data_IF_816744448122
#
_entry.id   IF_816744448122
#
_cell.length_a   1.000
_cell.length_b   1.000
_cell.length_c   1.000
_cell.angle_alpha   90.00
_cell.angle_beta   90.00
_cell.angle_gamma   90.00
#
_symmetry.space_group_name_H-M   'P 1'
#
loop_
_entity.id
_entity.type
_entity.pdbx_description
1 polymer ?
#
# COMPACT_ATOMS: atom_id res chain seq x y z
N UNK A 1 13.83 38.52 -44.87
CA UNK A 1 14.62 38.14 -45.16
C UNK A 1 14.98 36.88 -43.91
N UNK A 2 14.80 35.43 -44.15
CA UNK A 2 14.88 34.41 -43.14
C UNK A 2 16.64 35.08 -42.17
N UNK A 3 16.41 35.00 -40.95
CA UNK A 3 17.71 35.53 -40.18
C UNK A 3 18.30 33.74 -39.78
N UNK A 4 19.11 33.09 -40.22
CA UNK A 4 20.05 32.45 -39.88
C UNK A 4 20.85 32.41 -38.50
N UNK A 5 20.48 31.11 -37.37
CA UNK A 5 21.53 31.11 -36.87
C UNK A 5 22.07 29.90 -36.56
N UNK A 6 23.87 30.07 -36.51
CA UNK A 6 24.47 28.69 -36.96
C UNK A 6 25.24 28.62 -35.21
N UNK A 7 24.98 27.84 -34.80
CA UNK A 7 25.98 27.51 -33.47
C UNK A 7 26.95 25.96 -33.24
N UNK A 8 27.70 26.48 -32.61
CA UNK A 8 28.32 24.83 -33.15
C UNK A 8 28.17 24.06 -31.14
N UNK A 9 28.08 23.08 -31.24
CA UNK A 9 27.95 22.52 -29.74
C UNK A 9 28.58 21.51 -29.94
N UNK A 10 29.94 21.19 -29.33
CA UNK A 10 30.83 20.12 -28.46
C UNK A 10 30.01 19.42 -28.01
N UNK A 11 30.33 17.76 -27.90
CA UNK A 11 29.66 16.80 -27.42
C UNK A 11 29.94 17.46 -25.91
N UNK A 12 31.05 17.24 -25.24
CA UNK A 12 32.02 17.50 -23.86
C UNK A 12 30.70 18.73 -23.67
N UNK A 13 30.31 19.69 -23.89
CA UNK A 13 29.31 20.95 -23.60
C UNK A 13 27.80 20.18 -23.66
N UNK A 14 27.45 19.84 -24.44
CA UNK A 14 25.82 18.39 -24.34
C UNK A 14 25.92 18.03 -23.39
N UNK A 15 26.94 17.31 -22.73
CA UNK A 15 26.87 16.29 -22.00
C UNK A 15 27.31 17.09 -20.34
N UNK A 16 28.08 18.35 -20.67
CA UNK A 16 28.07 18.80 -19.06
C UNK A 16 26.56 19.58 -18.87
N UNK A 17 25.94 20.07 -19.77
CA UNK A 17 24.32 20.62 -19.43
C UNK A 17 23.52 19.67 -19.07
N UNK A 18 23.47 18.57 -19.30
CA UNK A 18 23.01 17.49 -19.18
C UNK A 18 22.81 16.67 -17.67
N UNK A 19 24.30 16.83 -17.23
CA UNK A 19 24.80 16.31 -15.68
C UNK A 19 23.64 15.85 -14.94
N UNK A 20 22.51 17.32 -14.10
CA UNK A 20 21.59 16.94 -13.10
C UNK A 20 20.83 15.85 -14.13
N UNK A 21 19.97 16.02 -15.23
CA UNK A 21 19.60 14.67 -16.08
C UNK A 21 19.75 13.56 -15.47
N UNK A 22 21.25 13.30 -15.47
CA UNK A 22 22.11 11.92 -15.90
C UNK A 22 22.00 11.57 -14.24
N UNK A 23 22.35 12.37 -13.54
CA UNK A 23 21.80 12.00 -12.05
C UNK A 23 20.91 11.31 -11.55
N UNK A 24 20.09 11.88 -12.11
CA UNK A 24 19.06 11.36 -11.71
C UNK A 24 18.34 9.80 -12.31
N UNK A 25 19.27 9.27 -13.22
CA UNK A 25 18.99 7.77 -13.17
C UNK A 25 19.70 6.86 -12.26
N UNK A 26 20.47 7.12 -11.72
CA UNK A 26 21.10 6.78 -10.53
C UNK A 26 20.20 5.97 -9.75
N UNK A 27 19.83 6.75 -8.61
CA UNK A 27 19.03 5.97 -7.84
C UNK A 27 17.51 5.10 -7.93
N UNK A 28 16.73 5.63 -9.29
CA UNK A 28 15.92 4.49 -9.34
C UNK A 28 16.36 3.02 -10.06
N UNK A 29 17.87 2.62 -10.71
CA UNK A 29 18.29 1.29 -11.42
C UNK A 29 19.20 0.95 -9.72
N UNK A 30 19.35 1.78 -9.16
CA UNK A 30 19.58 1.01 -7.85
C UNK A 30 18.74 0.80 -6.78
N UNK A 31 17.31 1.09 -6.59
CA UNK A 31 16.47 0.98 -5.86
C UNK A 31 15.46 -0.13 -6.43
N UNK A 32 15.97 -0.46 -7.64
CA UNK A 32 14.90 -1.61 -8.29
C UNK A 32 16.12 -2.80 -8.43
N UNK A 33 17.23 -2.54 -8.10
CA UNK A 33 18.38 -3.73 -7.54
C UNK A 33 18.14 -3.96 -6.65
N UNK A 34 17.43 -3.19 -5.74
CA UNK A 34 17.70 -3.67 -4.04
C UNK A 34 15.86 -4.04 -3.68
N UNK A 35 14.71 -3.63 -4.70
CA UNK A 35 13.82 -3.94 -4.06
C UNK A 35 13.19 -5.61 -5.25
N UNK A 36 13.92 -5.84 -6.16
CA UNK A 36 14.54 -7.36 -6.61
C UNK A 36 15.04 -8.31 -6.40
N UNK A 37 15.94 -7.85 -4.96
CA UNK A 37 17.05 -8.18 -4.24
C UNK A 37 18.06 -9.29 -5.14
N UNK A 38 18.24 -8.70 -6.17
CA UNK A 38 19.25 -9.19 -6.69
C UNK A 38 20.64 -8.04 -6.78
N UNK A 39 21.55 -8.58 -7.12
CA UNK A 39 22.95 -7.97 -7.34
C UNK A 39 23.44 -7.66 -8.33
N UNK A 40 23.29 -8.49 -9.50
CA UNK A 40 23.02 -8.57 -10.92
C UNK A 40 22.20 -9.22 -12.14
N UNK A 41 22.42 -8.24 -12.93
CA UNK A 41 20.88 -9.06 -14.24
C UNK A 41 21.77 -9.28 -15.31
N UNK A 42 21.23 -10.08 -15.85
CA UNK A 42 21.54 -11.35 -16.87
C UNK A 42 21.65 -9.86 -18.20
N UNK A 43 20.96 -9.07 -18.41
CA UNK A 43 20.62 -8.49 -19.76
C UNK A 43 20.36 -6.63 -19.29
N UNK A 44 20.46 -5.71 -20.14
CA UNK A 44 20.44 -4.12 -19.64
C UNK A 44 19.30 -3.75 -21.26
N UNK A 45 18.43 -4.26 -21.05
CA UNK A 45 17.50 -2.88 -22.67
C UNK A 45 18.01 -2.02 -22.47
N UNK A 46 17.65 -1.39 -23.39
CA UNK A 46 17.91 0.47 -23.39
C UNK A 46 16.60 0.82 -24.11
N UNK A 47 15.35 1.16 -23.48
CA UNK A 47 14.12 1.96 -23.96
C UNK A 47 14.01 3.35 -23.88
N UNK A 48 13.44 3.93 -25.37
CA UNK A 48 13.50 5.46 -25.79
C UNK A 48 14.81 6.14 -26.25
N UNK A 49 14.26 6.92 -27.33
CA UNK A 49 15.32 7.85 -27.56
C UNK A 49 16.19 8.40 -26.98
N UNK A 50 15.79 8.80 -25.76
CA UNK A 50 17.39 9.61 -24.80
C UNK A 50 18.34 8.24 -24.72
N UNK A 51 18.15 6.80 -24.45
CA UNK A 51 18.86 6.17 -24.40
C UNK A 51 20.20 5.84 -25.66
N UNK A 52 19.91 6.70 -26.73
CA UNK A 52 20.95 7.12 -27.54
C UNK A 52 22.33 7.96 -27.24
N UNK A 53 21.43 8.66 -25.86
CA UNK A 53 22.85 9.47 -25.82
C UNK A 53 23.99 8.40 -25.38
N UNK A 54 25.12 8.83 -25.35
CA UNK A 54 26.64 7.69 -25.32
C UNK A 54 26.58 7.80 -23.63
N UNK A 55 26.65 8.97 -22.96
CA UNK A 55 26.54 9.43 -21.61
C UNK A 55 25.27 8.47 -20.99
N UNK A 56 24.34 8.22 -21.25
CA UNK A 56 23.13 7.12 -20.65
C UNK A 56 23.45 6.02 -21.07
N UNK A 57 23.92 5.33 -21.79
CA UNK A 57 24.73 4.21 -21.48
C UNK A 57 26.31 4.04 -20.43
N UNK A 58 26.73 4.78 -20.79
CA UNK A 58 27.94 4.41 -20.13
C UNK A 58 27.56 4.49 -18.65
N UNK A 59 26.47 5.30 -18.16
CA UNK A 59 26.12 5.21 -16.61
C UNK A 59 25.12 4.17 -16.18
N UNK A 60 24.13 3.58 -17.36
CA UNK A 60 23.74 2.12 -17.30
C UNK A 60 24.69 1.08 -17.34
N UNK A 61 25.97 1.04 -18.15
CA UNK A 61 27.11 -0.07 -17.58
C UNK A 61 27.81 0.14 -16.17
N UNK A 62 27.59 1.19 -16.34
CA UNK A 62 28.80 1.90 -14.93
C UNK A 62 27.89 1.21 -13.44
N UNK A 63 26.49 1.16 -13.30
CA UNK A 63 25.57 0.86 -12.59
C UNK A 63 25.21 -0.41 -12.74
N UNK A 64 25.24 -1.11 -13.59
CA UNK A 64 24.76 -2.86 -13.81
C UNK A 64 26.08 -3.61 -13.99
N UNK A 65 27.00 -3.02 -14.41
CA UNK A 65 28.78 -3.67 -14.80
C UNK A 65 28.47 -4.86 -16.06
N UNK A 66 27.57 -4.03 -16.43
CA UNK A 66 27.45 -5.10 -18.18
C UNK A 66 27.14 -4.37 -19.44
N UNK A 67 27.53 -4.79 -20.41
CA UNK A 67 26.95 -3.90 -21.51
C UNK A 67 25.61 -3.55 -22.10
N UNK A 68 25.04 -2.59 -22.62
CA UNK A 68 23.64 -2.80 -22.48
C UNK A 68 23.62 -3.49 -24.02
N UNK A 69 22.14 -4.06 -24.11
CA UNK A 69 21.92 -5.08 -25.32
C UNK A 69 21.64 -4.06 -26.06
N UNK A 70 22.40 -4.02 -27.70
CA UNK A 70 21.82 -3.14 -28.44
C UNK A 70 20.62 -4.43 -29.73
N UNK A 71 20.44 -4.79 -29.61
CA UNK A 71 19.34 -6.10 -30.30
C UNK A 71 17.99 -5.34 -30.80
N UNK A 72 17.84 -4.76 -29.72
CA UNK A 72 16.15 -3.81 -29.30
C UNK A 72 16.36 -2.52 -29.89
N UNK A 73 15.89 -1.97 -30.93
CA UNK A 73 15.56 -0.53 -31.43
C UNK A 73 14.67 0.05 -30.29
N UNK A 74 15.30 0.82 -29.71
CA UNK A 74 14.99 1.58 -28.51
C UNK A 74 14.00 2.66 -28.89
N UNK A 75 13.60 2.95 -29.97
CA UNK A 75 12.76 3.86 -30.48
C UNK A 75 10.80 2.94 -30.46
N UNK A 76 11.16 1.30 -31.21
CA UNK A 76 9.99 0.25 -31.28
C UNK A 76 10.02 -0.63 -30.24
N UNK A 77 10.65 -0.36 -29.06
CA UNK A 77 10.36 -1.59 -27.97
C UNK A 77 9.84 -1.60 -27.41
N UNK A 78 8.61 -0.34 -27.19
CA UNK A 78 7.33 -0.14 -26.77
C UNK A 78 6.15 -0.49 -27.44
N UNK A 79 6.40 -0.24 -28.83
CA UNK A 79 5.14 -1.00 -29.53
C UNK A 79 5.43 -2.31 -29.62
N UNK A 80 6.31 -2.98 -29.76
CA UNK A 80 6.33 -4.31 -29.92
C UNK A 80 6.10 -4.91 -28.32
N UNK A 81 6.81 -4.24 -27.67
CA UNK A 81 6.30 -4.46 -26.38
C UNK A 81 4.95 -4.70 -26.44
N UNK A 82 4.00 -3.86 -26.47
CA UNK A 82 2.55 -3.99 -26.44
C UNK A 82 1.78 -4.92 -27.52
N UNK A 83 2.48 -4.98 -28.59
CA UNK A 83 2.06 -6.10 -29.47
C UNK A 83 1.91 -7.69 -28.84
N UNK A 84 3.38 -7.48 -28.17
CA UNK A 84 3.74 -8.99 -27.37
C UNK A 84 2.17 -9.08 -26.26
N UNK A 85 2.40 -7.92 -25.44
CA UNK A 85 1.22 -7.83 -24.44
C UNK A 85 -0.29 -8.59 -24.96
N UNK A 86 -0.49 -7.73 -26.04
CA UNK A 86 -2.01 -8.11 -26.87
C UNK A 86 -1.66 -9.30 -27.30
N UNK A 87 -1.15 -10.03 -27.69
CA UNK A 87 -0.73 -11.26 -27.94
C UNK A 87 -1.29 -12.53 -26.62
N UNK A 88 -0.34 -11.49 -25.59
CA UNK A 88 -0.66 -12.99 -24.33
C UNK A 88 -2.06 -12.74 -23.90
N UNK A 89 -2.74 -11.38 -23.93
CA UNK A 89 -3.96 -11.52 -23.38
C UNK A 89 -4.95 -11.47 -24.12
N UNK A 90 -4.97 -12.00 -25.62
CA UNK A 90 -5.88 -12.31 -26.68
C UNK A 90 -5.75 -14.33 -26.32
N UNK A 91 -4.81 -14.65 -25.86
CA UNK A 91 -4.08 -15.93 -25.70
C UNK A 91 -3.34 -16.65 -27.32
N UNK A 92 -3.15 -15.76 -27.66
CA UNK A 92 -2.55 -16.08 -29.30
C UNK A 92 -0.73 -16.27 -29.14
N UNK A 93 -0.52 -16.01 -27.51
CA UNK A 93 0.77 -16.45 -27.33
C UNK A 93 0.84 -16.73 -26.20
N UNK A 94 1.51 -18.35 -25.87
CA UNK A 94 1.28 -18.58 -24.60
C UNK A 94 2.31 -19.03 -24.16
N UNK A 95 3.42 -18.67 -24.96
CA UNK A 95 5.28 -18.98 -24.14
C UNK A 95 5.44 -18.03 -23.32
N UNK A 96 4.84 -16.83 -23.24
CA UNK A 96 5.65 -15.55 -22.51
C UNK A 96 4.31 -14.91 -21.76
N UNK A 97 5.33 -15.50 -20.45
CA UNK A 97 4.38 -15.25 -19.04
C UNK A 97 4.37 -13.58 -19.10
N UNK A 98 3.80 -12.39 -18.70
CA UNK A 98 4.23 -11.16 -18.41
C UNK A 98 3.21 -11.20 -16.73
N UNK A 99 4.54 -10.97 -15.85
CA UNK A 99 4.14 -10.70 -14.64
C UNK A 99 4.34 -9.05 -14.32
N UNK A 100 3.52 -7.82 -14.14
CA UNK A 100 3.32 -6.85 -13.62
C UNK A 100 3.74 -6.99 -11.63
N UNK A 101 3.87 -5.99 -10.92
CA UNK A 101 3.74 -5.57 -10.08
C UNK A 101 2.95 -4.30 -9.34
N UNK A 102 2.43 -4.53 -8.59
CA UNK A 102 1.63 -3.39 -7.51
C UNK A 102 2.66 -2.00 -7.10
N UNK A 103 2.83 -1.04 -7.92
CA UNK A 103 4.05 -0.33 -7.17
C UNK A 103 4.20 0.32 -5.42
N UNK A 104 2.70 0.21 -4.94
CA UNK A 104 2.56 0.90 -3.86
C UNK A 104 1.60 0.22 -2.99
N UNK A 105 1.98 0.00 -1.70
CA UNK A 105 0.87 -0.78 -0.78
C UNK A 105 -0.57 -0.67 -0.85
N UNK A 106 -1.54 -1.63 -0.75
CA UNK A 106 -2.66 -0.75 -0.35
C UNK A 106 -3.27 -1.62 0.95
N UNK A 107 -4.11 -0.80 1.48
CA UNK A 107 -4.53 -1.32 2.96
C UNK A 107 -6.48 -0.62 2.93
N UNK A 108 -6.28 -1.32 4.19
CA UNK A 108 -7.20 -0.14 4.61
C UNK A 108 -7.36 -0.04 5.97
N UNK A 109 -7.97 1.14 6.40
CA UNK A 109 -8.32 1.62 7.69
C UNK A 109 -8.47 0.94 8.53
N UNK A 110 -7.97 0.81 9.45
CA UNK A 110 -8.65 -0.21 11.12
C UNK A 110 -8.69 0.37 12.18
N UNK A 111 -8.97 0.27 13.50
CA UNK A 111 -9.19 0.35 14.32
C UNK A 111 -7.74 1.22 15.28
N UNK A 112 -8.32 2.22 15.94
CA UNK A 112 -6.53 3.43 15.71
C UNK A 112 -6.32 3.77 14.81
N UNK A 113 -6.82 4.11 13.60
CA UNK A 113 -6.31 5.03 12.30
C UNK A 113 -5.08 3.98 11.88
N UNK A 114 -5.10 3.36 12.15
CA UNK A 114 -3.95 2.03 11.44
C UNK A 114 -4.45 1.59 9.68
N UNK A 115 -3.08 2.06 9.35
CA UNK A 115 -3.47 1.22 7.51
C UNK A 115 -2.75 -0.09 7.77
N UNK A 116 -3.48 -0.65 7.64
CA UNK A 116 -3.46 -2.58 7.98
C UNK A 116 -3.11 -2.69 6.35
N UNK A 117 -2.13 -3.45 5.80
CA UNK A 117 -2.20 -3.34 4.49
C UNK A 117 -2.35 -4.70 4.29
N UNK A 118 -3.31 -5.02 2.92
CA UNK A 118 -3.55 -5.98 2.20
C UNK A 118 -3.44 -6.42 1.39
N UNK A 119 -2.22 -5.64 0.47
CA UNK A 119 -1.38 -6.36 -0.89
C UNK A 119 -0.39 -4.99 -0.23
N UNK A 120 1.05 -5.91 -0.31
CA UNK A 120 1.84 -5.08 -0.24
C UNK A 120 2.52 -5.08 -1.42
N UNK A 121 3.51 -3.31 -1.61
CA UNK A 121 3.95 -3.43 -2.85
C UNK A 121 5.33 -4.27 -3.21
N UNK A 122 5.22 -4.23 -4.60
CA UNK A 122 5.83 -5.11 -5.56
C UNK A 122 5.02 -6.55 -5.42
N UNK A 123 4.14 -7.08 -4.88
CA UNK A 123 2.99 -8.15 -5.17
C UNK A 123 2.96 -8.33 -6.89
N UNK A 124 2.99 -9.48 -7.24
CA UNK A 124 2.68 -9.55 -8.66
C UNK A 124 1.43 -9.44 -8.50
N UNK A 125 0.77 -9.04 -10.12
CA UNK A 125 -0.77 -8.77 -10.26
C UNK A 125 -0.62 -10.03 -11.74
N UNK A 126 -2.17 -10.44 -12.06
CA UNK A 126 -2.90 -10.15 -11.61
C UNK A 126 -3.24 -11.20 -9.63
N UNK A 127 -3.55 -10.40 -8.62
CA UNK A 127 -3.82 -11.24 -7.40
C UNK A 127 -4.96 -10.40 -6.79
N UNK A 128 -5.74 -11.68 -5.81
CA UNK A 128 -6.47 -11.59 -5.01
C UNK A 128 -6.62 -12.09 -3.51
N UNK A 129 -6.95 -11.17 -2.43
CA UNK A 129 -6.50 -11.08 -1.29
C UNK A 129 -7.23 -11.28 -0.59
N UNK A 130 -8.12 -11.56 0.68
CA UNK A 130 -9.18 -11.58 1.08
C UNK A 130 -8.94 -11.66 2.95
N UNK A 131 -9.45 -10.34 3.74
CA UNK A 131 -8.99 -11.01 4.92
C UNK A 131 -10.47 -10.66 5.49
N UNK A 132 -10.64 -11.23 6.67
CA UNK A 132 -11.79 -10.82 7.72
C UNK A 132 -11.66 -10.10 8.92
N UNK A 133 -12.45 -9.26 8.81
CA UNK A 133 -12.73 -7.83 10.34
C UNK A 133 -13.65 -7.63 10.43
N UNK A 134 -14.04 -7.44 11.76
CA UNK A 134 -15.47 -7.21 12.71
C UNK A 134 -15.30 -6.07 13.10
N UNK A 135 -16.80 -5.85 13.37
CA UNK A 135 -17.29 -4.46 14.10
C UNK A 135 -16.76 -4.05 15.32
N UNK A 136 -15.79 -2.73 15.38
CA UNK A 136 -15.35 -1.61 16.72
C UNK A 136 -16.26 -1.42 17.73
N UNK A 137 -17.51 -1.68 17.37
CA UNK A 137 -18.76 -1.31 18.23
C UNK A 137 -19.85 -2.33 18.59
N UNK A 138 -20.51 -2.27 19.75
CA UNK A 138 -21.77 -3.13 20.01
C UNK A 138 -22.49 -2.73 19.14
N UNK A 139 -23.74 -3.54 18.72
CA UNK A 139 -24.70 -3.09 17.55
C UNK A 139 -24.19 -2.55 16.41
N UNK A 140 -23.54 -2.47 16.16
CA UNK A 140 -22.77 -1.70 14.87
C UNK A 140 -23.21 -2.37 13.56
N UNK A 141 -24.11 -1.49 12.67
CA UNK A 141 -25.00 -1.81 11.80
C UNK A 141 -24.55 -1.23 10.39
N UNK A 142 -23.15 -0.74 10.54
CA UNK A 142 -22.55 0.35 9.03
C UNK A 142 -21.12 -0.14 9.40
N UNK A 143 -20.62 -0.93 8.75
CA UNK A 143 -18.78 -0.40 8.68
C UNK A 143 -18.48 0.59 7.40
N UNK A 144 -17.38 1.69 7.53
CA UNK A 144 -17.04 2.07 6.73
C UNK A 144 -15.67 1.61 6.17
N UNK A 145 -15.32 1.52 4.53
CA UNK A 145 -13.99 0.83 4.60
C UNK A 145 -13.45 2.10 4.01
N UNK A 146 -12.20 2.51 3.83
CA UNK A 146 -11.96 3.45 3.83
C UNK A 146 -10.37 2.63 3.13
N UNK A 147 -10.06 2.55 1.39
CA UNK A 147 -9.38 2.61 0.68
C UNK A 147 -8.12 3.30 1.10
N UNK A 148 -6.76 2.83 1.07
CA UNK A 148 -5.93 3.36 1.25
C UNK A 148 -4.51 2.65 0.13
N UNK A 149 -3.87 3.89 -0.67
CA UNK A 149 -2.59 3.75 -1.51
C UNK A 149 -1.41 4.52 -0.70
N UNK A 150 -0.38 3.89 -0.38
CA UNK A 150 0.77 4.11 0.24
C UNK A 150 1.79 3.45 1.44
N UNK A 151 2.31 3.58 1.85
CA UNK A 151 3.68 3.11 2.71
C UNK A 151 3.55 3.53 4.03
N UNK A 152 3.27 4.77 4.61
CA UNK A 152 2.85 4.82 6.28
C UNK A 152 1.60 3.84 6.83
N UNK A 153 2.06 3.80 8.10
CA UNK A 153 1.19 2.59 8.63
C UNK A 153 0.13 3.33 9.73
N UNK A 154 0.31 4.91 9.62
CA UNK A 154 -0.84 5.35 9.87
C UNK A 154 -1.43 5.93 8.61
N UNK A 155 -2.73 5.62 8.88
CA UNK A 155 -3.94 5.59 7.81
C UNK A 155 -4.29 7.34 7.54
N UNK A 156 -4.00 8.43 8.01
CA UNK A 156 -4.42 9.45 7.96
C UNK A 156 -3.05 10.33 7.68
N UNK A 157 -1.57 9.72 7.74
CA UNK A 157 -0.12 9.85 6.99
C UNK A 157 -1.03 10.71 5.56
N UNK A 158 -0.20 12.14 5.92
CA UNK A 158 0.43 13.00 4.52
C UNK A 158 0.70 12.13 3.49
N UNK A 159 1.37 11.00 3.87
CA UNK A 159 2.23 10.50 2.73
C UNK A 159 1.20 8.97 2.14
N UNK A 160 0.49 9.08 2.60
CA UNK A 160 -1.06 7.69 2.38
C UNK A 160 -2.21 8.66 1.77
N UNK A 161 -2.45 8.11 0.25
CA UNK A 161 -3.91 8.66 -0.81
C UNK A 161 -4.84 7.88 -0.26
N UNK A 162 -6.10 8.26 -0.37
CA UNK A 162 -7.04 7.69 0.56
C UNK A 162 -8.03 7.48 -1.31
N UNK A 163 -7.85 6.43 -1.93
CA UNK A 163 -8.31 6.19 -2.69
C UNK A 163 -9.84 6.28 -3.36
N UNK A 164 -11.06 5.48 -2.01
CA UNK A 164 -12.08 5.29 -1.41
C UNK A 164 -12.50 5.36 -0.50
N UNK A 165 -13.88 5.72 -0.38
CA UNK A 165 -14.47 5.24 1.22
C UNK A 165 -15.83 4.69 0.85
N UNK A 166 -16.06 4.16 1.00
CA UNK A 166 -17.70 3.68 0.76
C UNK A 166 -17.90 2.29 2.13
N UNK A 167 -19.09 2.56 1.97
CA UNK A 167 -20.19 1.48 3.84
C UNK A 167 -20.59 0.54 3.16
N UNK A 168 -20.47 -0.78 3.95
CA UNK A 168 -21.17 -1.77 4.19
C UNK A 168 -22.21 -1.45 5.19
N UNK A 169 -23.70 -1.70 4.88
CA UNK A 169 -24.65 -1.37 5.79
C UNK A 169 -25.26 -2.70 5.93
N UNK A 170 -26.38 -2.42 6.73
CA UNK A 170 -27.37 -4.01 7.32
C UNK A 170 -27.20 -5.03 7.37
N UNK A 171 -25.58 -4.83 8.78
CA UNK A 171 -24.84 -5.95 9.64
C UNK A 171 -26.02 -6.25 10.56
N UNK A 172 -26.18 -8.06 10.91
CA UNK A 172 -26.80 -7.75 12.29
C UNK A 172 -26.41 -7.45 13.37
N UNK A 173 -27.18 -6.76 14.45
CA UNK A 173 -26.40 -6.17 15.62
C UNK A 173 -26.17 -7.31 16.28
N UNK A 174 -25.38 -6.62 16.73
CA UNK A 174 -24.28 -8.19 17.45
C UNK A 174 -23.18 -7.40 18.41
N UNK A 175 -22.61 -8.00 19.44
CA UNK A 175 -21.55 -7.76 20.10
C UNK A 175 -20.44 -7.66 19.61
N UNK A 176 -19.22 -6.39 19.56
CA UNK A 176 -18.20 -6.21 18.58
C UNK A 176 -17.46 -7.26 18.92
N UNK A 177 -16.45 -7.45 17.36
CA UNK A 177 -16.01 -8.90 17.42
C UNK A 177 -16.62 -9.81 17.01
N UNK A 178 -17.77 -10.07 16.94
CA UNK A 178 -18.78 -11.11 16.87
C UNK A 178 -18.78 -11.49 15.06
N UNK A 179 -19.42 -10.20 14.51
CA UNK A 179 -19.82 -9.86 12.30
C UNK A 179 -18.18 -10.18 12.23
N UNK A 180 -18.32 -11.15 10.78
CA UNK A 180 -17.66 -11.37 10.43
C UNK A 180 -17.64 -10.20 8.68
N UNK A 181 -16.71 -9.53 8.54
CA UNK A 181 -16.64 -8.77 7.44
C UNK A 181 -15.22 -9.22 6.45
N UNK A 182 -15.75 -9.58 5.54
CA UNK A 182 -14.79 -10.33 4.50
C UNK A 182 -14.42 -9.17 3.67
N UNK A 183 -13.56 -8.86 3.22
CA UNK A 183 -12.65 -7.72 3.20
C UNK A 183 -11.91 -8.50 1.79
N UNK A 184 -12.28 -8.16 0.21
CA UNK A 184 -10.99 -8.43 -0.68
C UNK A 184 -10.92 -7.43 -1.26
N UNK A 185 -9.63 -7.88 -1.58
CA UNK A 185 -8.72 -6.67 -2.52
C UNK A 185 -8.62 -7.66 -4.13
N UNK A 186 -8.91 -7.68 -4.96
CA UNK A 186 -8.16 -8.00 -6.00
C UNK A 186 -8.25 -7.22 -7.20
N UNK A 187 -6.97 -6.89 -7.76
CA UNK A 187 -6.16 -6.37 -8.51
C UNK A 187 -6.44 -7.45 -10.41
N UNK A 188 -6.50 -6.90 -11.03
CA UNK A 188 -6.79 -7.69 -12.66
C UNK A 188 -5.24 -7.78 -13.22
N UNK A 189 -5.12 -8.20 -14.47
CA UNK A 189 -4.40 -8.40 -14.97
C UNK A 189 -3.75 -6.75 -15.79
N UNK A 190 -4.71 -5.94 -15.38
CA UNK A 190 -4.59 -4.34 -16.50
C UNK A 190 -4.28 -3.43 -15.02
N UNK A 191 -4.20 -3.76 -13.95
CA UNK A 191 -3.93 -3.26 -12.57
C UNK A 191 -5.24 -2.50 -12.23
N UNK A 192 -5.96 -2.95 -12.41
CA UNK A 192 -7.30 -2.24 -12.12
C UNK A 192 -7.90 -2.98 -10.44
N UNK A 193 -7.83 -2.11 -9.92
CA UNK A 193 -8.36 -3.08 -8.10
C UNK A 193 -9.37 -2.50 -8.06
N UNK A 194 -10.33 -3.65 -7.21
CA UNK A 194 -11.31 -4.04 -6.88
C UNK A 194 -11.34 -4.28 -5.35
N UNK A 195 -12.17 -3.99 -4.77
CA UNK A 195 -12.49 -3.92 -3.49
C UNK A 195 -13.87 -3.95 -3.09
N UNK A 196 -14.10 -5.67 -2.31
CA UNK A 196 -15.34 -6.17 -2.22
C UNK A 196 -15.74 -6.15 -0.65
N UNK A 197 -16.56 -5.38 0.04
CA UNK A 197 -16.70 -6.20 1.36
C UNK A 197 -18.12 -6.81 1.62
N UNK A 198 -17.98 -7.74 2.73
CA UNK A 198 -19.25 -8.91 2.50
C UNK A 198 -19.51 -9.21 3.70
N UNK A 199 -20.37 -9.26 4.42
CA UNK A 199 -20.98 -9.39 5.66
C UNK A 199 -21.37 -11.30 5.45
N UNK A 200 -20.10 -12.38 6.30
CA UNK A 200 -20.50 -13.88 6.51
C UNK A 200 -21.72 -13.93 6.77
N UNK A 201 -22.49 -13.43 7.51
CA UNK A 201 -23.75 -13.77 8.31
C UNK A 201 -25.09 -13.53 7.74
N UNK A 202 -25.16 -11.88 6.92
CA UNK A 202 -26.13 -11.73 6.21
C UNK A 202 -26.14 -12.40 4.65
N UNK A 203 -25.14 -12.07 4.07
CA UNK A 203 -24.75 -12.34 2.82
C UNK A 203 -24.28 -11.20 2.20
N UNK A 204 -24.73 -10.17 2.67
CA UNK A 204 -25.25 -8.17 2.46
C UNK A 204 -23.89 -8.14 1.61
N UNK A 205 -23.27 -7.51 0.54
CA UNK A 205 -21.98 -7.42 -0.49
C UNK A 205 -21.80 -5.80 -0.25
N UNK A 206 -20.88 -5.26 -0.40
CA UNK A 206 -20.87 -3.98 -0.94
C UNK A 206 -19.17 -3.74 -2.10
N UNK A 207 -19.47 -3.35 -3.74
CA UNK A 207 -18.10 -3.74 -3.81
C UNK A 207 -17.60 -1.70 -4.74
N UNK A 208 -16.51 -1.74 -5.04
CA UNK A 208 -16.11 -0.58 -5.60
C UNK A 208 -15.19 -1.16 -6.48
N UNK A 209 -14.80 -0.15 -7.43
CA UNK A 209 -13.71 -0.68 -8.46
C UNK A 209 -13.13 0.63 -8.66
N UNK A 210 -11.73 0.83 -8.30
CA UNK A 210 -10.71 1.53 -8.30
C UNK A 210 -9.80 1.86 -9.69
N UNK A 211 -10.46 2.99 -10.47
CA UNK A 211 -9.43 2.44 -11.71
C UNK A 211 -8.61 4.43 -11.50
N UNK A 212 -8.38 5.06 -10.92
CA UNK A 212 -7.83 6.04 -10.60
C UNK A 212 -6.66 5.78 -9.58
N UNK A 213 -5.41 5.36 -9.94
CA UNK A 213 -4.52 4.98 -8.70
C UNK A 213 -3.20 6.02 -9.17
N UNK A 214 -2.07 6.32 -8.24
CA UNK A 214 -0.74 7.38 -8.70
C UNK A 214 -0.15 6.52 -9.92
N UNK A 215 0.09 7.10 -10.75
CA UNK A 215 0.51 6.14 -11.73
C UNK A 215 2.39 7.27 -12.51
N UNK A 216 2.44 7.85 -11.37
CA UNK A 216 3.28 9.27 -11.41
C UNK A 216 4.52 8.59 -11.05
N UNK A 217 5.41 8.15 -11.48
CA UNK A 217 6.68 7.53 -10.85
C UNK A 217 7.17 8.45 -9.81
N UNK A 218 7.37 9.96 -9.94
CA UNK A 218 7.92 10.90 -9.34
C UNK A 218 6.88 10.62 -7.74
N UNK A 219 5.68 10.85 -8.25
CA UNK A 219 5.08 11.23 -7.08
C UNK A 219 4.92 9.40 -6.09
N UNK A 220 4.54 8.27 -6.79
CA UNK A 220 5.56 6.75 -6.23
C UNK A 220 6.62 7.25 -5.66
N UNK A 221 7.95 7.45 -6.02
CA UNK A 221 9.09 7.58 -5.45
C UNK A 221 8.98 8.60 -4.24
N UNK A 222 8.50 9.74 -3.79
CA UNK A 222 7.81 11.01 -3.14
C UNK A 222 7.82 10.28 -1.91
N UNK A 223 6.03 9.16 -2.45
CA UNK A 223 5.42 8.94 -1.16
C UNK A 223 6.04 7.74 -0.39
N UNK A 224 7.08 6.76 -1.46
CA UNK A 224 8.11 5.80 -0.33
C UNK A 224 9.30 6.15 0.39
N UNK A 225 9.80 7.54 -0.08
CA UNK A 225 11.03 7.82 0.75
C UNK A 225 10.27 8.44 1.78
N UNK A 226 9.46 9.84 1.57
CA UNK A 226 8.41 10.40 2.66
C UNK A 226 8.18 9.08 3.81
N UNK A 227 7.74 7.89 3.55
CA UNK A 227 6.90 7.00 4.41
C UNK A 227 8.43 6.42 4.90
N UNK A 228 9.66 6.20 4.32
CA UNK A 228 10.79 5.75 5.15
C UNK A 228 11.41 7.10 5.84
N UNK A 229 11.41 8.22 6.08
CA UNK A 229 12.18 9.20 6.61
C UNK A 229 10.84 9.19 8.03
N UNK A 230 10.09 8.86 8.39
CA UNK A 230 8.68 8.97 8.69
C UNK A 230 8.53 6.93 9.29
N UNK A 231 9.57 6.34 9.31
CA UNK A 231 9.14 5.04 9.47
C UNK A 231 9.33 4.43 11.10
N UNK A 232 10.48 5.33 11.31
CA UNK A 232 10.52 4.94 13.47
C UNK A 232 9.55 6.38 14.25
N UNK A 233 8.86 6.77 13.50
CA UNK A 233 7.86 7.69 14.26
C UNK A 233 6.80 6.54 14.03
N UNK A 234 6.43 6.65 12.50
CA UNK A 234 5.05 5.81 12.29
C UNK A 234 4.93 4.41 13.01
N UNK A 235 6.33 3.62 13.44
CA UNK A 235 6.30 2.04 13.93
C UNK A 235 5.96 2.99 15.57
N UNK A 236 6.56 3.66 16.17
CA UNK A 236 6.09 3.83 17.49
C UNK A 236 4.59 4.12 17.66
N UNK A 237 3.94 4.81 16.64
CA UNK A 237 2.31 5.48 16.66
C UNK A 237 1.70 4.20 16.72
N UNK A 238 2.39 3.54 15.71
CA UNK A 238 1.74 1.70 15.46
C UNK A 238 1.48 1.27 16.63
N UNK A 239 2.95 0.86 17.36
CA UNK A 239 2.97 -0.13 18.80
C UNK A 239 2.37 0.45 19.94
N UNK A 240 2.25 2.03 20.07
CA UNK A 240 1.19 2.33 21.04
C UNK A 240 -0.03 2.30 20.50
N UNK A 241 -0.59 2.75 19.37
CA UNK A 241 -2.24 2.07 19.18
C UNK A 241 -2.52 0.88 19.17
N UNK A 242 -1.33 -0.18 18.69
CA UNK A 242 -2.24 -1.81 18.79
C UNK A 242 -1.90 -1.85 20.34
N UNK A 243 -1.19 -1.26 21.20
CA UNK A 243 -1.30 -1.80 23.00
C UNK A 243 -2.21 -0.71 23.16
N UNK A 244 -2.85 0.38 23.14
CA UNK A 244 -4.00 0.89 23.20
C UNK A 244 -5.41 0.34 23.22
N UNK A 245 -5.57 -0.28 21.97
CA UNK A 245 -6.96 -1.30 21.44
C UNK A 245 -6.68 -2.36 21.67
N UNK A 246 -5.25 -3.63 22.34
CA UNK A 246 -5.20 -4.60 22.57
C UNK A 246 -5.92 -4.48 24.50
N UNK A 247 -5.38 -3.49 24.74
CA UNK A 247 -6.07 -2.63 26.64
C UNK A 247 -7.60 -2.43 26.35
N UNK A 248 -7.96 -1.85 25.45
CA UNK A 248 -9.52 -1.57 25.20
C UNK A 248 -10.26 -3.49 25.28
N UNK A 249 -9.93 -3.82 23.98
CA UNK A 249 -10.29 -5.01 24.13
C UNK A 249 -10.19 -5.82 25.51
N UNK A 250 -9.37 -5.92 26.15
CA UNK A 250 -8.92 -6.34 27.31
C UNK A 250 -9.69 -5.92 28.68
N UNK A 251 -10.21 -4.78 28.52
CA UNK A 251 -11.06 -3.73 29.39
C UNK A 251 -12.69 -4.49 29.46
N UNK A 252 -12.95 -4.48 27.90
CA UNK A 252 -14.24 -4.95 27.01
C UNK A 252 -14.23 -5.95 27.37
N UNK A 253 -13.85 -6.86 27.70
CA UNK A 253 -13.72 -8.58 28.08
C UNK A 253 -13.58 -8.43 29.63
N UNK A 254 -13.06 -7.82 30.13
CA UNK A 254 -13.11 -7.47 31.65
C UNK A 254 -14.89 -7.03 32.18
N UNK A 255 -15.18 -6.10 31.26
CA UNK A 255 -16.28 -5.34 31.64
C UNK A 255 -17.52 -6.47 31.83
N UNK A 256 -17.28 -7.29 30.72
CA UNK A 256 -18.41 -8.53 30.41
C UNK A 256 -18.67 -9.34 31.70
N UNK A 257 -17.40 -10.07 31.80
CA UNK A 257 -17.09 -10.53 33.15
C UNK A 257 -17.40 -10.25 34.38
N UNK A 258 -17.25 -8.68 34.75
CA UNK A 258 -18.02 -7.83 35.71
C UNK A 258 -19.64 -8.17 35.57
N UNK A 259 -20.31 -7.77 34.76
CA UNK A 259 -21.58 -7.89 33.88
C UNK A 259 -22.14 -8.84 34.43
N UNK A 260 -21.86 -10.63 34.20
CA UNK A 260 -22.19 -11.72 34.11
C UNK A 260 -22.12 -11.71 35.84
N UNK A 261 -20.82 -11.27 36.97
CA UNK A 261 -20.60 -11.83 38.08
C UNK A 261 -21.97 -11.00 38.60
N UNK A 262 -22.62 -9.47 38.05
CA UNK A 262 -23.52 -9.01 38.73
C UNK A 262 -24.72 -9.96 38.54
N UNK A 263 -25.22 -10.39 37.22
CA UNK A 263 -26.50 -10.91 36.87
C UNK A 263 -26.70 -12.19 37.71
N UNK A 264 -25.33 -12.44 38.08
CA UNK A 264 -25.41 -13.62 39.27
C UNK A 264 -25.33 -13.21 40.75
N UNK A 265 -25.71 -11.94 41.17
CA UNK A 265 -25.70 -11.20 42.61
C UNK A 265 -24.77 -11.36 43.47
N UNK A 266 -23.50 -11.53 42.74
CA UNK A 266 -22.39 -11.69 43.01
C UNK A 266 -21.84 -9.97 43.47
N UNK A 267 -22.29 -9.09 43.12
CA UNK A 267 -21.58 -7.47 43.25
C UNK A 267 -21.32 -7.11 44.88
N UNK A 268 -21.50 -7.08 45.31
CA UNK A 268 -21.12 -7.28 46.95
C UNK A 268 -19.98 -8.17 47.62
N UNK A 269 -19.47 -9.16 46.63
CA UNK A 269 -18.29 -9.77 47.22
C UNK A 269 -17.72 -9.20 47.35
N UNK A 270 -16.33 -8.91 48.22
CA UNK A 270 -14.93 -8.51 48.22
C UNK A 270 -14.21 -8.38 47.23
N UNK A 271 -14.06 -9.26 46.62
CA UNK A 271 -13.47 -9.97 45.29
C UNK A 271 -14.37 -9.12 44.40
N UNK A 272 -15.39 -8.86 44.27
CA UNK A 272 -16.22 -8.30 42.91
C UNK A 272 -15.78 -6.46 42.77
N UNK A 273 -15.79 -5.88 44.19
CA UNK A 273 -15.49 -4.46 44.33
C UNK A 273 -14.09 -4.29 43.84
N UNK A 274 -13.31 -5.17 44.48
CA UNK A 274 -11.90 -4.84 44.26
C UNK A 274 -11.53 -4.75 42.79
N UNK A 275 -12.01 -6.17 42.25
CA UNK A 275 -11.93 -6.03 40.53
C UNK A 275 -12.54 -4.88 39.48
N UNK A 276 -13.46 -4.50 40.04
CA UNK A 276 -14.28 -3.71 39.37
C UNK A 276 -13.57 -2.01 39.66
N UNK A 277 -12.88 -1.90 40.70
CA UNK A 277 -11.97 -1.07 41.34
C UNK A 277 -10.63 -0.57 40.25
N UNK A 278 -10.29 -1.99 40.08
CA UNK A 278 -8.47 -1.88 39.42
C UNK A 278 -9.75 -1.87 37.67
N UNK A 279 -10.70 -2.40 37.32
CA UNK A 279 -11.50 -2.47 36.19
C UNK A 279 -11.17 -0.45 35.60
N UNK A 280 -11.86 0.02 36.56
CA UNK A 280 -11.72 1.62 36.59
C UNK A 280 -10.80 2.38 36.49
N UNK A 281 -9.78 2.21 37.45
CA UNK A 281 -8.39 2.74 37.00
C UNK A 281 -8.02 2.36 35.97
N UNK A 282 -8.12 1.42 35.21
CA UNK A 282 -7.25 0.73 33.74
C UNK A 282 -8.22 1.65 32.94
N UNK A 283 -9.50 1.49 32.85
CA UNK A 283 -10.24 2.27 31.77
C UNK A 283 -10.15 3.29 31.48
N UNK A 284 -9.99 3.94 33.12
CA UNK A 284 -9.53 5.82 33.04
C UNK A 284 -8.26 5.86 32.31
N UNK A 285 -7.41 5.41 32.63
CA UNK A 285 -6.04 5.64 31.89
C UNK A 285 -6.06 4.90 29.76
N UNK A 286 -6.49 4.01 29.60
CA UNK A 286 -6.98 3.76 28.48
C UNK A 286 -7.26 4.64 27.71
N UNK A 287 -8.97 5.21 28.53
CA UNK A 287 -9.44 5.96 27.25
C UNK A 287 -8.61 7.50 27.18
N UNK A 288 -8.14 7.51 28.06
CA UNK A 288 -7.26 8.61 28.14
C UNK A 288 -6.20 8.79 27.49
N UNK A 289 -5.71 7.63 26.91
CA UNK A 289 -4.38 7.62 25.60
C UNK A 289 -5.54 7.00 24.18
N UNK A 290 -6.30 6.57 24.01
CA UNK A 290 -7.26 6.31 22.96
C UNK A 290 -7.71 8.02 22.93
N UNK A 291 -8.28 9.08 23.28
CA UNK A 291 -8.48 10.08 23.36
C UNK A 291 -7.16 11.01 22.77
N UNK A 292 -5.97 10.83 22.51
CA UNK A 292 -4.45 11.40 22.53
C UNK A 292 -4.16 11.12 21.62
N UNK A 293 -4.56 9.87 20.42
CA UNK A 293 -4.36 8.94 18.95
C UNK A 293 -5.19 9.23 18.10
#
# INVERSE_FOLDING_TARGET
MPLHLVVKLLRKEFEDLIVPLLKRLVQPCKQCLKDAEVNAVDKIILVGGMTRVPAVQKIAQDIFKLVPDKSVNPDEAVAIGAAVKGAVLTGSNKDVLLLDVNPLSLGIETMGGINTIMIPRNTTIPVSKPQIFSTASNNQDTVTIKVIEGESTTANSPTNRVLDVFNLTGIRPAPRGRPQIEVTFSIDANGILSVTAKDKDTGKEQKVVITSRVKDEKEIQRMIQEAKEREAEDAKIKENTELAVEADNFCYSVKKDLDELKKNNLENEPQYLELEGIFNELKNVVDEKIMKL
#
